data_IF_015938607884
#
_entry.id   IF_015938607884
#
_cell.length_a   1.000
_cell.length_b   1.000
_cell.length_c   1.000
_cell.angle_alpha   90.00
_cell.angle_beta   90.00
_cell.angle_gamma   90.00
#
_symmetry.space_group_name_H-M   'P 1'
#
loop_
_entity.id
_entity.type
_entity.pdbx_description
1 polymer ?
#
# COMPACT_ATOMS: atom_id res chain seq x y z
N UNK A 1 -23.83 9.63 -0.91
CA UNK A 1 -23.84 10.36 0.07
C UNK A 1 -24.32 9.54 1.13
N UNK A 2 -24.79 9.09 0.88
CA UNK A 2 -25.32 7.75 2.46
C UNK A 2 -23.88 6.81 2.80
N UNK A 3 -23.59 6.13 1.40
CA UNK A 3 -22.21 5.01 1.85
C UNK A 3 -20.40 6.01 2.16
N UNK A 4 -20.61 7.01 2.19
CA UNK A 4 -19.95 8.20 2.49
C UNK A 4 -19.69 8.39 4.11
N UNK A 5 -21.16 9.02 4.31
CA UNK A 5 -21.50 9.00 6.04
C UNK A 5 -21.58 8.36 6.90
N UNK A 6 -21.90 6.79 6.10
CA UNK A 6 -21.65 5.92 6.96
C UNK A 6 -20.24 5.43 7.38
N UNK A 7 -19.10 5.46 7.00
CA UNK A 7 -17.82 5.79 6.92
C UNK A 7 -17.09 6.44 8.15
N UNK A 8 -18.03 7.49 8.27
CA UNK A 8 -17.90 8.52 9.63
C UNK A 8 -18.16 7.62 10.85
N UNK A 9 -18.80 6.89 10.80
CA UNK A 9 -19.60 6.40 12.55
C UNK A 9 -18.36 5.50 13.20
N UNK A 10 -18.44 5.24 14.44
CA UNK A 10 -17.43 4.74 15.68
C UNK A 10 -17.41 3.30 15.02
N UNK A 11 -16.20 2.39 14.97
CA UNK A 11 -15.96 0.87 15.33
C UNK A 11 -16.80 0.36 15.89
N UNK A 12 -17.78 -0.45 15.53
CA UNK A 12 -18.47 -1.02 16.64
C UNK A 12 -18.82 -2.53 16.68
N UNK A 13 -18.34 -3.24 15.80
CA UNK A 13 -18.36 -4.49 14.99
C UNK A 13 -18.53 -5.52 16.13
N UNK A 14 -17.52 -5.38 17.23
CA UNK A 14 -17.22 -6.46 18.66
C UNK A 14 -18.10 -6.25 19.12
N UNK A 15 -18.95 -5.19 19.88
CA UNK A 15 -19.87 -5.16 20.58
C UNK A 15 -21.25 -5.11 20.04
N UNK A 16 -21.20 -4.92 18.72
CA UNK A 16 -22.65 -5.67 17.90
C UNK A 16 -22.56 -7.17 17.61
N UNK A 17 -21.43 -7.92 18.20
CA UNK A 17 -21.54 -8.80 17.74
C UNK A 17 -21.55 -9.75 19.39
N UNK A 18 -21.15 -9.32 19.90
CA UNK A 18 -21.67 -9.56 21.45
C UNK A 18 -23.01 -9.50 22.14
N UNK A 19 -23.45 -8.36 21.59
CA UNK A 19 -24.75 -8.29 22.01
C UNK A 19 -26.04 -8.72 21.41
N UNK A 20 -25.62 -9.28 20.04
CA UNK A 20 -26.63 -9.77 19.06
C UNK A 20 -27.22 -8.74 17.65
N UNK A 21 -27.18 -9.25 16.61
CA UNK A 21 -28.32 -8.03 15.75
C UNK A 21 -30.07 -8.27 16.33
N UNK A 22 -29.98 -6.27 16.04
CA UNK A 22 -31.73 -6.59 16.53
C UNK A 22 -32.19 -6.28 14.97
N UNK A 23 -31.80 -6.30 13.76
CA UNK A 23 -32.88 -5.96 12.92
C UNK A 23 -31.92 -6.41 11.41
N UNK A 24 -32.35 -6.37 10.23
CA UNK A 24 -31.63 -7.30 9.19
C UNK A 24 -30.69 -6.13 8.34
N UNK A 25 -30.47 -5.28 8.94
CA UNK A 25 -29.42 -4.35 8.41
C UNK A 25 -28.01 -5.17 9.34
N UNK A 26 -27.69 -4.95 10.99
CA UNK A 26 -26.96 -5.50 11.40
C UNK A 26 -26.81 -6.79 11.56
N UNK A 27 -27.72 -7.79 10.95
CA UNK A 27 -27.81 -8.76 10.29
C UNK A 27 -26.52 -9.24 9.24
N UNK A 28 -26.91 -8.37 8.18
CA UNK A 28 -26.08 -8.31 7.03
C UNK A 28 -25.34 -7.38 7.33
N UNK A 29 -24.54 -6.87 8.26
CA UNK A 29 -23.20 -6.20 8.62
C UNK A 29 -22.43 -7.26 9.23
N UNK A 30 -23.22 -8.30 10.63
CA UNK A 30 -22.18 -9.22 10.96
C UNK A 30 -21.76 -10.46 9.88
N UNK A 31 -23.05 -10.81 8.61
CA UNK A 31 -22.84 -11.90 7.41
C UNK A 31 -21.41 -11.04 6.55
N UNK A 32 -21.49 -9.91 6.82
CA UNK A 32 -20.34 -9.30 5.43
C UNK A 32 -19.23 -9.22 6.55
N UNK A 33 -19.16 -9.18 7.70
CA UNK A 33 -17.88 -9.06 8.25
C UNK A 33 -16.98 -10.26 8.58
N UNK A 34 -18.37 -11.33 8.80
CA UNK A 34 -17.59 -12.65 8.88
C UNK A 34 -17.30 -13.21 7.31
N UNK A 35 -17.73 -12.97 6.56
CA UNK A 35 -17.53 -13.38 4.99
C UNK A 35 -16.00 -12.90 4.27
N UNK A 36 -16.07 -11.47 4.66
CA UNK A 36 -14.54 -10.60 4.36
C UNK A 36 -13.30 -11.47 5.07
N UNK A 37 -13.84 -11.71 6.00
CA UNK A 37 -12.64 -12.02 7.04
C UNK A 37 -12.41 -13.44 7.20
N UNK A 38 -13.30 -14.50 6.52
CA UNK A 38 -12.84 -15.37 6.18
C UNK A 38 -12.55 -15.63 4.55
N UNK A 39 -12.31 -14.44 4.14
CA UNK A 39 -11.55 -14.74 2.55
C UNK A 39 -9.93 -14.53 3.30
N UNK A 40 -9.50 -15.00 4.33
CA UNK A 40 -7.85 -14.68 4.59
C UNK A 40 -7.26 -13.86 4.22
N UNK A 41 -7.43 -12.56 3.52
CA UNK A 41 -6.94 -11.51 2.19
C UNK A 41 -5.77 -10.47 3.51
N UNK A 42 -6.81 -10.31 5.05
CA UNK A 42 -5.91 -9.88 5.60
C UNK A 42 -5.46 -8.66 5.47
N UNK A 43 -4.33 -7.71 6.37
CA UNK A 43 -4.00 -6.57 6.34
C UNK A 43 -3.15 -6.54 5.21
N UNK A 44 -3.37 -5.44 3.77
CA UNK A 44 -2.42 -4.91 3.10
C UNK A 44 -2.53 -6.28 1.90
N UNK A 45 -3.07 -7.30 1.87
CA UNK A 45 -3.22 -8.64 1.71
C UNK A 45 -2.67 -9.80 1.43
N UNK A 46 -1.53 -9.28 2.57
CA UNK A 46 -1.12 -10.60 2.97
C UNK A 46 -1.22 -11.74 3.33
N UNK A 47 -2.31 -11.79 3.68
CA UNK A 47 -2.90 -13.04 4.11
C UNK A 47 -3.02 -12.67 5.85
N UNK A 48 -4.13 -12.80 6.47
CA UNK A 48 -4.58 -12.86 7.93
C UNK A 48 -6.05 -12.97 8.48
N UNK A 49 -6.27 -12.79 9.96
CA UNK A 49 -7.75 -13.19 10.34
C UNK A 49 -8.39 -11.62 9.84
N UNK A 50 -7.78 -10.73 9.77
CA UNK A 50 -8.53 -9.23 9.65
C UNK A 50 -8.19 -8.59 8.78
N UNK A 51 -9.12 -9.02 7.26
CA UNK A 51 -9.60 -7.98 6.70
C UNK A 51 -9.79 -6.38 6.71
N UNK A 52 -10.94 -6.59 6.99
CA UNK A 52 -11.79 -4.99 7.27
C UNK A 52 -12.07 -5.54 9.21
N UNK A 53 -12.27 -4.08 9.42
CA UNK A 53 -12.34 -3.90 11.25
C UNK A 53 -13.78 -4.04 11.36
N UNK A 54 -14.59 -3.09 10.36
CA UNK A 54 -16.09 -2.76 10.66
C UNK A 54 -16.79 -2.54 9.34
N UNK A 55 -18.08 -3.25 9.28
CA UNK A 55 -18.76 -3.05 7.50
C UNK A 55 -19.99 -2.12 8.42
N UNK A 56 -20.19 -0.96 7.75
CA UNK A 56 -21.62 -0.06 7.82
C UNK A 56 -22.77 -0.30 6.39
N UNK A 57 -23.54 -0.56 7.20
CA UNK A 57 -24.67 -0.63 5.59
C UNK A 57 -25.92 0.70 6.53
N UNK A 58 -26.21 1.49 5.34
CA UNK A 58 -27.27 2.18 5.35
C UNK A 58 -28.09 1.81 4.15
N UNK A 59 -29.61 2.17 4.48
CA UNK A 59 -30.55 2.10 3.41
C UNK A 59 -31.19 3.04 3.40
N UNK A 60 -31.76 3.59 2.33
CA UNK A 60 -32.87 4.52 2.05
C UNK A 60 -34.46 3.76 1.11
N UNK A 61 -34.93 4.89 1.18
CA UNK A 61 -36.27 4.20 0.52
C UNK A 61 -36.09 4.16 -0.94
N UNK A 62 -36.32 3.42 -2.19
CA UNK A 62 -35.90 3.94 -3.71
C UNK A 62 -37.12 3.52 -4.63
N UNK A 63 -37.41 4.15 -5.89
CA UNK A 63 -38.03 3.87 -6.64
C UNK A 63 -38.22 2.34 -6.95
N UNK A 64 -39.68 2.03 -7.08
CA UNK A 64 -40.06 0.29 -7.02
C UNK A 64 -38.88 0.09 -8.23
N UNK A 65 -38.63 0.32 -9.85
CA UNK A 65 -37.43 0.28 -10.78
C UNK A 65 -36.50 0.12 -10.50
N UNK A 66 -36.17 0.78 -9.20
CA UNK A 66 -34.48 1.04 -9.47
C UNK A 66 -33.71 0.69 -7.49
N UNK A 67 -32.84 0.13 -7.75
CA UNK A 67 -32.14 -0.51 -6.70
C UNK A 67 -31.12 -0.07 -6.26
N UNK A 68 -30.26 1.51 -6.55
CA UNK A 68 -28.47 1.59 -6.47
C UNK A 68 -27.92 1.37 -5.85
N UNK A 69 -26.95 0.66 -5.05
CA UNK A 69 -25.97 0.16 -4.26
C UNK A 69 -24.56 1.16 -4.58
N UNK A 70 -24.13 1.49 -3.33
CA UNK A 70 -22.79 2.39 -3.72
C UNK A 70 -22.11 1.48 -1.83
N UNK A 71 -20.97 1.23 -2.60
CA UNK A 71 -19.85 0.38 -1.78
C UNK A 71 -18.63 1.62 -1.78
N UNK A 72 -17.92 2.14 -0.22
CA UNK A 72 -16.61 2.90 -0.28
C UNK A 72 -16.17 2.20 0.90
N UNK A 73 -14.72 1.90 0.04
CA UNK A 73 -14.28 1.55 1.50
C UNK A 73 -13.28 3.13 2.58
N UNK A 74 -13.49 2.65 3.52
CA UNK A 74 -12.34 3.08 4.81
C UNK A 74 -11.13 3.07 4.69
N UNK A 75 -9.93 4.27 4.61
CA UNK A 75 -8.36 3.26 5.25
C UNK A 75 -8.09 3.60 6.12
N UNK A 76 -6.66 3.19 6.43
CA UNK A 76 -5.77 3.64 7.64
C UNK A 76 -5.73 4.96 8.00
N UNK A 77 -5.58 5.65 7.22
CA UNK A 77 -6.22 7.33 6.79
C UNK A 77 -7.56 7.83 7.22
N UNK A 78 -8.20 7.01 8.30
CA UNK A 78 -9.57 7.48 8.92
C UNK A 78 -9.51 9.06 9.58
N UNK A 79 -10.17 9.87 8.50
CA UNK A 79 -9.79 11.33 9.34
C UNK A 79 -11.15 12.16 9.27
N UNK A 80 -11.37 12.64 10.39
CA UNK A 80 -12.57 13.52 10.71
C UNK A 80 -12.64 13.71 11.95
N UNK A 81 -13.78 14.62 12.08
CA UNK A 81 -13.84 15.25 13.25
C UNK A 81 -14.88 16.05 13.79
N UNK A 82 -16.17 15.45 14.26
CA UNK A 82 -17.06 15.78 14.75
C UNK A 82 -17.41 16.77 15.67
N UNK A 83 -18.03 18.11 16.41
CA UNK A 83 -17.96 19.45 17.50
C UNK A 83 -19.71 19.55 16.76
N UNK A 84 -19.68 20.23 17.94
CA UNK A 84 -21.31 21.15 17.70
C UNK A 84 -21.03 22.45 18.66
N UNK A 85 -21.07 23.69 18.00
CA UNK A 85 -21.60 25.03 18.55
C UNK A 85 -23.06 25.09 18.86
N UNK A 86 -22.59 25.40 20.51
CA UNK A 86 -23.73 25.81 21.66
C UNK A 86 -23.31 27.09 22.01
N UNK A 87 -22.16 27.96 21.82
CA UNK A 87 -22.14 29.79 22.06
C UNK A 87 -21.60 29.55 23.41
N UNK A 88 -20.19 28.75 23.38
CA UNK A 88 -20.04 27.94 24.89
C UNK A 88 -18.27 28.76 24.35
N UNK A 89 -17.95 29.06 23.30
CA UNK A 89 -16.84 29.96 22.68
C UNK A 89 -16.08 29.12 21.57
N UNK A 90 -14.97 29.12 21.54
CA UNK A 90 -13.88 28.76 20.57
C UNK A 90 -13.93 27.16 20.82
N UNK A 91 -13.99 26.28 19.87
CA UNK A 91 -13.80 24.64 19.88
C UNK A 91 -12.75 24.19 19.72
N UNK A 92 -11.81 24.15 21.07
CA UNK A 92 -10.39 23.47 21.27
C UNK A 92 -10.42 22.01 20.98
N UNK A 93 -9.10 21.53 19.95
CA UNK A 93 -9.52 20.32 19.16
C UNK A 93 -8.10 19.50 19.85
N UNK A 94 -7.57 19.11 21.04
CA UNK A 94 -6.51 19.09 22.03
C UNK A 94 -6.32 17.37 21.09
N UNK A 95 -5.00 17.70 20.75
CA UNK A 95 -4.31 16.30 20.22
C UNK A 95 -3.85 15.22 21.69
N UNK A 96 -4.20 13.75 20.84
CA UNK A 96 -4.04 12.42 21.30
C UNK A 96 -2.45 12.78 22.24
N UNK A 97 -2.61 12.01 22.86
CA UNK A 97 -1.00 12.16 23.78
C UNK A 97 -0.64 10.86 23.40
N UNK A 98 0.80 10.86 23.19
CA UNK A 98 1.42 9.32 22.40
C UNK A 98 1.36 8.43 23.27
N UNK A 99 1.20 8.71 25.20
CA UNK A 99 0.83 7.68 26.01
C UNK A 99 -0.43 6.86 25.55
N UNK A 100 -1.09 7.62 25.41
CA UNK A 100 -2.77 6.97 25.06
C UNK A 100 -2.89 5.76 24.07
N UNK A 101 -1.55 5.30 23.96
CA UNK A 101 -1.14 4.21 22.24
C UNK A 101 -0.64 2.96 23.80
N UNK A 102 -1.03 2.11 23.14
CA UNK A 102 -0.05 0.83 22.86
C UNK A 102 1.52 0.78 23.20
N UNK A 103 2.70 0.19 24.43
CA UNK A 103 3.78 0.58 23.38
C UNK A 103 3.88 -0.71 23.07
N UNK A 104 4.41 -0.16 21.39
CA UNK A 104 4.88 -1.28 20.47
C UNK A 104 6.22 -1.58 20.93
N UNK A 105 6.78 -2.86 21.39
CA UNK A 105 8.01 -3.31 20.81
C UNK A 105 8.42 -3.47 19.69
N UNK A 106 9.31 -2.15 19.04
CA UNK A 106 9.32 -2.62 17.78
C UNK A 106 10.90 -3.95 18.20
N UNK A 107 10.44 -4.78 17.72
CA UNK A 107 11.70 -5.73 17.28
C UNK A 107 11.40 -6.26 15.46
N UNK A 108 12.30 -5.57 15.30
CA UNK A 108 12.51 -6.35 13.62
C UNK A 108 12.66 -7.88 13.78
N UNK A 109 11.70 -8.94 13.33
CA UNK A 109 11.48 -10.17 13.30
C UNK A 109 13.09 -10.36 13.24
N UNK A 110 13.55 -11.27 14.24
CA UNK A 110 14.82 -12.54 13.92
C UNK A 110 14.97 -12.69 12.40
N UNK A 111 14.22 -12.69 11.64
CA UNK A 111 14.30 -13.11 10.32
C UNK A 111 14.35 -11.89 9.42
N UNK A 112 14.24 -10.71 9.41
CA UNK A 112 14.34 -9.38 8.48
C UNK A 112 15.82 -9.34 7.64
N UNK A 113 15.79 -9.41 6.77
CA UNK A 113 17.10 -9.49 5.99
C UNK A 113 17.48 -7.97 5.63
N UNK A 114 18.66 -7.32 5.52
CA UNK A 114 18.94 -6.17 5.53
C UNK A 114 19.30 -6.31 3.62
N UNK A 115 19.54 -5.28 2.83
CA UNK A 115 19.67 -5.42 1.96
C UNK A 115 20.30 -4.11 1.40
N UNK A 116 21.81 -4.16 0.79
CA UNK A 116 22.09 -2.79 0.49
C UNK A 116 21.61 -2.59 -1.00
N UNK A 117 21.00 -1.61 -1.52
CA UNK A 117 20.50 -1.25 -3.05
C UNK A 117 21.71 -0.84 -3.42
N UNK A 118 22.49 -0.61 -3.20
CA UNK A 118 23.75 -0.03 -3.96
C UNK A 118 24.65 -1.04 -4.80
N UNK A 119 24.38 -2.35 -4.19
CA UNK A 119 25.32 -3.55 -4.11
C UNK A 119 24.94 -4.44 -5.23
N UNK A 120 23.44 -4.80 -4.47
CA UNK A 120 22.34 -5.84 -4.65
C UNK A 120 22.49 -6.09 -6.30
N UNK A 121 22.41 -7.20 -6.57
CA UNK A 121 22.41 -7.92 -8.18
C UNK A 121 21.50 -8.71 -8.09
N UNK A 122 20.79 -9.49 -9.27
CA UNK A 122 19.51 -10.27 -9.77
C UNK A 122 20.06 -11.72 -8.96
N UNK A 123 21.06 -12.03 -8.67
CA UNK A 123 21.21 -13.22 -7.91
C UNK A 123 20.44 -13.24 -6.97
N UNK A 124 21.20 -12.36 -6.22
CA UNK A 124 20.67 -11.86 -4.95
C UNK A 124 19.21 -11.71 -4.76
N UNK A 125 18.34 -10.93 -5.85
CA UNK A 125 16.96 -11.06 -6.14
C UNK A 125 16.36 -12.22 -6.04
N UNK A 126 16.96 -12.97 -6.90
CA UNK A 126 16.38 -14.72 -7.30
C UNK A 126 16.41 -15.84 -6.05
N UNK A 127 17.17 -15.20 -4.48
CA UNK A 127 16.92 -16.09 -3.47
C UNK A 127 15.27 -15.23 -2.54
N UNK A 128 15.49 -13.98 -2.70
CA UNK A 128 14.19 -13.42 -2.22
C UNK A 128 12.74 -14.48 -2.61
N UNK A 129 12.32 -14.40 -1.27
CA UNK A 129 10.66 -15.25 -1.30
C UNK A 129 9.30 -14.39 -1.28
N UNK A 130 8.48 -14.69 -1.29
CA UNK A 130 7.28 -13.96 -1.19
C UNK A 130 6.94 -14.00 0.01
N UNK A 131 6.74 -13.19 1.09
CA UNK A 131 6.26 -12.57 2.17
C UNK A 131 7.69 -12.11 3.29
N UNK A 132 8.90 -12.51 2.67
CA UNK A 132 10.21 -11.96 3.12
C UNK A 132 9.91 -10.37 3.35
N UNK A 133 10.42 -10.20 4.39
CA UNK A 133 11.25 -9.00 5.21
C UNK A 133 12.08 -8.36 5.41
N UNK A 134 12.25 -7.22 4.75
CA UNK A 134 13.91 -6.72 4.00
C UNK A 134 13.88 -5.60 4.91
N UNK A 135 15.18 -5.15 5.16
CA UNK A 135 15.24 -3.94 5.47
C UNK A 135 16.28 -3.01 4.37
N UNK A 136 16.07 -2.07 3.70
CA UNK A 136 16.14 -1.74 2.29
C UNK A 136 17.33 -0.52 3.09
N UNK A 137 18.40 -0.22 2.67
CA UNK A 137 19.28 0.93 2.80
C UNK A 137 19.73 1.04 1.05
N UNK A 138 20.66 1.88 1.57
CA UNK A 138 21.19 2.98 0.18
C UNK A 138 20.33 3.33 -1.12
N UNK A 139 20.63 4.29 -1.92
CA UNK A 139 19.92 4.70 -3.22
C UNK A 139 18.73 4.01 -3.99
N UNK A 140 17.78 5.26 -4.08
CA UNK A 140 16.86 4.55 -4.86
C UNK A 140 16.16 5.85 -5.74
N UNK A 141 15.35 5.91 -6.95
CA UNK A 141 15.04 6.72 -7.44
C UNK A 141 13.19 6.67 -7.18
N UNK A 142 12.55 7.77 -7.10
CA UNK A 142 11.36 7.82 -7.12
C UNK A 142 10.39 7.99 -8.45
N UNK A 143 9.26 8.10 -8.72
CA UNK A 143 8.05 8.02 -9.41
C UNK A 143 7.24 7.57 -9.40
N UNK A 144 5.86 7.89 -10.02
CA UNK A 144 4.64 7.55 -10.36
C UNK A 144 3.87 8.24 -11.56
N UNK A 145 2.75 7.77 -11.56
CA UNK A 145 1.75 7.82 -13.00
C UNK A 145 2.29 9.09 -13.68
N UNK A 146 2.67 10.54 -13.72
CA UNK A 146 3.40 11.26 -14.54
C UNK A 146 4.71 11.21 -15.22
N UNK A 147 5.13 10.86 -14.00
CA UNK A 147 7.05 10.49 -14.32
C UNK A 147 7.23 9.28 -15.17
N UNK A 148 6.23 8.06 -15.04
CA UNK A 148 6.11 7.11 -16.02
C UNK A 148 5.51 7.73 -17.50
N UNK A 149 4.94 8.22 -17.40
CA UNK A 149 3.99 8.51 -18.66
C UNK A 149 5.12 9.38 -19.58
N UNK A 150 5.57 10.31 -18.61
CA UNK A 150 6.64 11.22 -19.23
C UNK A 150 8.22 10.33 -19.87
N UNK A 151 8.58 9.49 -18.86
CA UNK A 151 9.61 8.24 -19.63
C UNK A 151 9.49 7.44 -20.76
N UNK A 152 8.04 7.10 -20.95
CA UNK A 152 7.71 6.80 -22.04
C UNK A 152 7.30 7.14 -23.16
N UNK A 153 7.02 8.33 -23.07
CA UNK A 153 7.19 9.59 -24.11
C UNK A 153 8.21 9.85 -24.86
N UNK A 154 9.49 10.10 -23.51
CA UNK A 154 10.63 10.16 -24.27
C UNK A 154 11.69 9.10 -25.09
N UNK A 155 11.43 7.69 -24.46
CA UNK A 155 11.77 6.63 -25.25
C UNK A 155 11.18 6.13 -26.00
N UNK A 156 9.94 6.51 -26.21
CA UNK A 156 9.20 6.19 -27.40
C UNK A 156 9.84 7.00 -29.08
N UNK A 157 10.03 8.26 -28.62
CA UNK A 157 10.91 9.53 -29.70
C UNK A 157 12.04 8.64 -29.20
N UNK A 158 12.78 7.47 -28.80
CA UNK A 158 14.00 6.67 -29.16
C UNK A 158 15.11 8.05 -28.61
N UNK A 159 14.46 9.24 -27.77
CA UNK A 159 15.56 10.05 -26.61
C UNK A 159 15.90 9.14 -25.64
N UNK A 160 17.36 9.28 -25.43
CA UNK A 160 17.98 9.11 -23.82
C UNK A 160 17.20 10.15 -22.56
N UNK A 161 16.90 9.25 -21.50
CA UNK A 161 16.43 10.11 -20.19
C UNK A 161 17.35 10.93 -19.79
N UNK A 162 16.30 12.09 -19.02
CA UNK A 162 17.38 13.17 -18.85
C UNK A 162 18.74 12.78 -17.78
N UNK A 163 19.96 14.06 -17.69
CA UNK A 163 20.77 13.84 -16.77
C UNK A 163 20.68 13.30 -15.75
N UNK A 164 21.21 12.23 -15.29
CA UNK A 164 21.08 12.15 -13.38
C UNK A 164 19.98 10.93 -13.89
N UNK A 165 19.05 10.42 -14.53
CA UNK A 165 17.80 9.60 -14.62
C UNK A 165 18.45 8.35 -14.88
N UNK A 166 19.28 7.68 -14.08
CA UNK A 166 19.61 6.18 -14.30
C UNK A 166 18.77 5.40 -13.51
N UNK A 167 18.09 4.13 -14.57
CA UNK A 167 17.67 3.03 -13.76
C UNK A 167 18.48 1.60 -13.30
N UNK A 168 19.24 1.99 -14.65
CA UNK A 168 20.26 0.47 -14.30
C UNK A 168 20.68 0.15 -13.05
N UNK A 169 20.04 -0.96 -12.75
CA UNK A 169 20.86 -1.89 -11.57
C UNK A 169 19.74 -1.00 -9.99
N UNK A 170 19.32 -0.28 -10.29
CA UNK A 170 18.33 0.58 -9.50
C UNK A 170 16.93 -0.23 -8.95
N UNK A 171 16.44 0.40 -8.01
CA UNK A 171 15.04 0.50 -7.38
C UNK A 171 14.49 1.97 -7.98
N UNK A 172 12.97 1.52 -8.29
CA UNK A 172 12.00 2.63 -8.14
C UNK A 172 10.84 2.65 -7.03
N UNK A 173 10.93 4.13 -6.20
CA UNK A 173 10.09 3.64 -4.90
C UNK A 173 8.36 4.36 -5.95
N UNK A 174 7.18 4.25 -6.04
CA UNK A 174 6.38 4.98 -6.52
C UNK A 174 5.34 5.52 -5.05
N UNK A 175 6.16 6.81 -4.93
CA UNK A 175 5.50 7.52 -3.83
C UNK A 175 5.87 9.01 -4.14
N UNK A 176 4.86 9.87 -3.31
CA UNK A 176 4.02 11.38 -3.99
C UNK A 176 4.79 11.53 -2.74
N UNK A 177 5.72 12.17 -2.10
CA UNK A 177 6.02 13.13 -0.95
C UNK A 177 5.52 14.65 -0.71
N UNK A 178 5.19 14.50 0.19
CA UNK A 178 4.71 15.66 0.56
C UNK A 178 5.99 16.50 1.10
N UNK A 179 6.11 18.06 1.16
CA UNK A 179 7.22 19.12 1.00
C UNK A 179 7.42 18.82 2.39
N UNK A 180 8.78 19.17 2.50
CA UNK A 180 9.31 18.80 4.03
C UNK A 180 9.01 20.46 4.58
N UNK A 181 8.75 20.04 6.14
CA UNK A 181 8.59 21.27 7.06
C UNK A 181 10.02 21.32 7.78
N UNK A 182 10.12 22.85 8.30
CA UNK A 182 11.28 23.00 9.55
C UNK A 182 12.53 21.56 8.57
N UNK A 183 13.11 21.01 9.89
CA UNK A 183 14.25 20.27 10.04
C UNK A 183 14.25 19.04 8.64
N UNK A 184 13.07 18.61 8.44
CA UNK A 184 12.71 17.44 7.64
C UNK A 184 13.10 16.84 6.21
N UNK A 185 14.04 15.95 6.24
CA UNK A 185 14.48 15.63 5.02
C UNK A 185 13.45 15.41 4.03
N UNK A 186 12.01 15.30 4.10
CA UNK A 186 11.33 14.75 3.35
C UNK A 186 10.30 14.63 3.95
N UNK A 187 8.60 15.37 3.85
CA UNK A 187 7.55 15.01 4.80
C UNK A 187 6.86 13.57 4.30
N UNK A 188 6.36 13.28 5.16
CA UNK A 188 5.39 11.80 4.59
C UNK A 188 5.48 11.29 3.29
N UNK A 189 6.14 10.08 3.11
CA UNK A 189 6.75 9.57 2.25
C UNK A 189 5.93 8.08 1.66
N UNK A 190 4.58 7.84 1.65
CA UNK A 190 4.03 6.92 1.62
C UNK A 190 3.89 6.00 0.46
N UNK A 191 3.64 4.98 0.11
CA UNK A 191 3.52 4.48 -1.39
C UNK A 191 2.40 4.09 -1.72
N UNK A 192 2.48 5.01 -3.21
CA UNK A 192 1.53 4.51 -3.96
C UNK A 192 0.86 2.70 -4.57
N UNK A 193 -0.53 2.87 -4.72
CA UNK A 193 -0.78 2.27 -5.82
C UNK A 193 -0.21 1.66 -6.89
N UNK A 194 0.49 0.56 -6.74
CA UNK A 194 1.37 -0.16 -7.55
C UNK A 194 0.80 -0.29 -9.13
N UNK A 195 -0.79 -0.90 -8.95
CA UNK A 195 -1.26 -1.61 -9.89
C UNK A 195 -1.58 -0.01 -11.06
N UNK A 196 -1.66 1.08 -10.77
CA UNK A 196 -1.29 1.95 -11.56
C UNK A 196 -0.25 2.36 -12.92
N UNK A 197 0.85 1.91 -12.32
CA UNK A 197 2.12 1.59 -12.97
C UNK A 197 2.57 0.42 -13.70
N UNK A 198 1.02 -0.62 -14.10
CA UNK A 198 1.37 -1.76 -14.46
C UNK A 198 1.77 -1.77 -15.97
N UNK A 199 1.04 -1.01 -16.85
CA UNK A 199 0.82 -1.10 -17.75
C UNK A 199 2.54 -0.73 -18.59
N UNK A 200 3.32 0.69 -17.39
CA UNK A 200 4.77 0.74 -17.57
C UNK A 200 6.26 -0.38 -17.38
N UNK A 201 5.40 -1.55 -16.96
CA UNK A 201 6.43 -2.32 -16.41
C UNK A 201 7.15 -2.98 -17.17
N UNK A 202 6.47 -3.64 -18.27
CA UNK A 202 7.63 -4.31 -19.24
C UNK A 202 8.68 -3.22 -19.28
N UNK A 203 8.07 -1.69 -20.11
CA UNK A 203 9.27 -0.64 -20.09
C UNK A 203 9.99 -0.41 -19.37
N UNK A 204 9.87 -0.22 -18.36
CA UNK A 204 10.70 -0.17 -17.18
C UNK A 204 11.45 -0.83 -17.13
N UNK A 205 11.46 -2.33 -16.70
CA UNK A 205 12.42 -3.49 -16.37
C UNK A 205 13.26 -4.02 -18.03
N UNK A 206 12.73 -3.76 -19.09
CA UNK A 206 13.59 -4.06 -20.28
C UNK A 206 14.57 -2.80 -20.95
N UNK A 207 14.21 -1.79 -20.93
CA UNK A 207 14.73 -0.58 -21.25
C UNK A 207 15.55 0.39 -20.71
N UNK A 208 15.23 0.51 -19.08
CA UNK A 208 15.74 0.95 -18.24
C UNK A 208 16.93 0.01 -17.66
N UNK A 209 16.57 -0.76 -17.34
CA UNK A 209 17.58 -2.34 -16.44
C UNK A 209 17.16 -2.02 -15.02
N UNK A 210 16.53 -1.67 -14.45
CA UNK A 210 15.48 -1.71 -13.28
C UNK A 210 15.60 -3.14 -12.83
N UNK A 211 16.10 -2.94 -11.54
CA UNK A 211 15.74 -4.33 -10.74
C UNK A 211 14.56 -4.91 -9.81
N UNK A 212 14.08 -3.74 -9.00
CA UNK A 212 12.73 -3.91 -8.91
C UNK A 212 11.80 -2.63 -8.44
N UNK A 213 10.42 -2.76 -7.95
CA UNK A 213 9.89 -1.37 -7.66
C UNK A 213 9.32 -1.75 -6.29
N UNK A 214 9.09 -0.32 -5.72
CA UNK A 214 8.45 -0.71 -4.19
C UNK A 214 6.94 0.56 -4.16
N UNK A 215 6.24 -0.41 -4.08
CA UNK A 215 5.05 0.56 -3.84
C UNK A 215 4.17 -0.26 -2.96
N UNK A 216 2.28 0.04 -2.86
CA UNK A 216 1.51 -0.86 -2.02
C UNK A 216 0.70 -1.39 -2.95
N UNK A 217 -0.16 -2.17 -2.25
CA UNK A 217 -1.17 -2.96 -3.29
C UNK A 217 -0.53 -4.29 -4.10
N UNK A 218 -1.41 -4.98 -4.35
CA UNK A 218 -0.89 -6.43 -5.84
C UNK A 218 -0.76 -5.68 -6.98
N UNK A 219 0.26 -6.79 -7.57
CA UNK A 219 0.38 -6.13 -9.21
C UNK A 219 -0.63 -6.96 -10.24
N UNK A 220 -1.55 -6.68 -11.36
CA UNK A 220 -1.84 -6.92 -11.73
C UNK A 220 -1.10 -8.45 -12.49
N UNK A 221 -1.72 -9.34 -13.72
CA UNK A 221 -1.25 -9.98 -13.96
C UNK A 221 -0.08 -9.72 -14.85
N UNK A 222 -0.54 -8.89 -16.28
CA UNK A 222 1.01 -8.16 -16.89
C UNK A 222 2.05 -7.99 -16.49
N UNK A 223 1.75 -6.84 -15.12
CA UNK A 223 3.03 -6.93 -14.59
C UNK A 223 3.71 -8.09 -14.00
N UNK A 224 3.09 -9.01 -13.49
CA UNK A 224 3.74 -9.95 -13.09
C UNK A 224 4.46 -10.81 -13.79
N UNK A 225 4.13 -11.00 -14.92
CA UNK A 225 4.61 -12.06 -16.31
C UNK A 225 6.05 -11.22 -16.67
N UNK A 226 5.76 -9.70 -16.56
CA UNK A 226 6.99 -8.76 -17.00
C UNK A 226 7.89 -9.00 -15.93
N UNK A 227 7.73 -8.84 -14.86
CA UNK A 227 8.78 -9.03 -13.40
C UNK A 227 9.03 -10.34 -13.52
N UNK A 228 9.15 -11.16 -13.57
CA UNK A 228 8.96 -13.12 -13.87
C UNK A 228 10.17 -12.98 -14.95
N UNK A 229 9.69 -12.35 -16.65
CA UNK A 229 10.34 -12.52 -17.71
C UNK A 229 12.12 -11.88 -17.53
N UNK A 230 11.81 -10.61 -17.07
CA UNK A 230 13.18 -10.05 -16.44
C UNK A 230 13.77 -10.04 -15.11
N UNK A 231 13.58 -11.14 -14.71
CA UNK A 231 13.48 -11.88 -13.22
C UNK A 231 14.09 -10.21 -12.43
N UNK A 232 12.74 -9.81 -12.16
CA UNK A 232 12.70 -8.02 -11.09
C UNK A 232 12.00 -8.88 -10.29
N UNK A 233 12.16 -7.88 -9.33
CA UNK A 233 11.15 -7.87 -8.04
C UNK A 233 9.84 -6.35 -7.54
N UNK A 234 9.13 -7.27 -7.35
CA UNK A 234 8.15 -5.93 -6.53
C UNK A 234 7.69 -5.95 -4.91
N UNK A 235 8.45 -4.81 -4.61
CA UNK A 235 8.59 -4.78 -2.85
C UNK A 235 7.23 -4.11 -2.19
N UNK A 236 6.69 -4.19 -1.56
CA UNK A 236 5.74 -3.59 -0.88
C UNK A 236 6.09 -2.99 0.04
N UNK A 237 6.02 -1.29 0.69
CA UNK A 237 6.05 -1.01 1.29
C UNK A 237 4.65 -0.79 2.11
N UNK A 238 4.59 -0.24 3.66
CA UNK A 238 3.43 -0.44 4.30
C UNK A 238 2.77 0.43 4.43
N UNK A 239 1.34 0.53 3.63
CA UNK A 239 0.43 1.27 3.10
C UNK A 239 -0.33 2.25 4.73
N UNK A 240 -0.50 3.41 4.69
CA UNK A 240 -1.02 4.18 5.57
C UNK A 240 0.11 4.98 6.71
N UNK A 241 1.34 4.17 7.01
CA UNK A 241 2.40 4.95 7.83
C UNK A 241 3.37 5.62 6.93
N UNK A 242 2.90 6.49 6.47
CA UNK A 242 3.69 7.62 5.57
C UNK A 242 4.72 8.32 6.15
N UNK A 243 4.41 8.41 7.20
CA UNK A 243 5.22 9.30 8.48
C UNK A 243 6.62 8.76 9.29
N UNK A 244 6.14 7.26 9.50
CA UNK A 244 7.19 6.52 9.67
C UNK A 244 8.09 5.61 8.66
N UNK A 245 7.19 5.06 7.13
CA UNK A 245 8.18 5.58 6.17
C UNK A 245 9.20 6.72 5.72
N UNK A 246 8.88 8.10 5.91
CA UNK A 246 9.71 8.76 6.29
C UNK A 246 11.02 9.17 6.88
N UNK A 247 10.80 8.39 7.72
CA UNK A 247 11.47 8.90 8.77
C UNK A 247 13.27 7.46 8.49
N UNK A 248 12.80 6.56 7.15
CA UNK A 248 13.77 5.81 6.94
C UNK A 248 14.65 6.28 5.29
N UNK A 249 13.84 7.52 5.04
CA UNK A 249 14.70 8.46 4.20
C UNK A 249 15.92 9.52 4.89
N UNK A 250 17.15 9.58 4.73
CA UNK A 250 17.93 10.19 5.26
C UNK A 250 18.35 11.25 4.36
N UNK A 251 18.04 11.36 2.96
CA UNK A 251 18.11 12.13 1.52
C UNK A 251 17.72 12.48 1.03
N UNK A 252 16.81 12.94 0.12
CA UNK A 252 16.09 13.62 -0.97
C UNK A 252 16.44 14.36 -1.40
N UNK A 253 16.91 14.58 -2.83
CA UNK A 253 16.91 15.53 -4.27
C UNK A 253 16.13 15.21 -5.16
N UNK A 254 15.84 16.12 -5.76
CA UNK A 254 15.08 16.18 -7.06
C UNK A 254 16.33 15.64 -7.83
N UNK A 255 16.01 15.39 -9.07
CA UNK A 255 16.83 15.10 -10.25
C UNK A 255 16.34 15.45 -11.93
N UNK A 256 14.81 14.97 -11.70
CA UNK A 256 14.54 15.65 -13.22
C UNK A 256 12.65 15.62 -12.60
N UNK A 257 12.57 16.54 -13.62
CA UNK A 257 10.59 16.89 -13.90
C UNK A 257 10.25 17.14 -12.79
N UNK A 258 11.01 18.50 -12.40
CA UNK A 258 10.55 19.45 -11.06
C UNK A 258 9.10 19.80 -11.46
N UNK A 259 9.02 20.28 -12.65
CA UNK A 259 7.40 20.79 -12.83
C UNK A 259 6.55 20.06 -12.89
N UNK A 260 6.23 18.41 -12.10
CA UNK A 260 5.65 17.47 -12.12
C UNK A 260 5.24 17.44 -10.40
N UNK A 261 6.04 18.48 -9.72
CA UNK A 261 5.59 18.87 -8.03
C UNK A 261 6.11 17.57 -7.19
N UNK A 262 4.54 16.98 -6.67
CA UNK A 262 5.34 15.70 -5.61
C UNK A 262 5.90 14.47 -7.16
N UNK A 263 5.24 14.66 -8.37
CA UNK A 263 5.49 13.23 -8.45
C UNK A 263 6.69 13.39 -9.58
N UNK A 264 7.15 14.24 -9.32
CA UNK A 264 8.86 14.82 -9.68
C UNK A 264 10.06 13.36 -9.73
N UNK A 265 10.79 13.31 -10.23
CA UNK A 265 11.97 12.15 -9.60
C UNK A 265 12.85 12.58 -8.96
N UNK A 266 13.04 11.83 -7.36
CA UNK A 266 13.65 12.34 -6.81
C UNK A 266 15.07 11.13 -6.48
N UNK A 267 15.99 11.21 -5.89
CA UNK A 267 16.96 10.23 -5.46
C UNK A 267 16.84 10.34 -3.95
N UNK A 268 16.18 9.01 -3.70
CA UNK A 268 16.32 8.82 -1.97
C UNK A 268 17.30 8.51 -1.59
N UNK A 269 18.09 8.84 -0.38
CA UNK A 269 18.64 7.52 0.29
C UNK A 269 18.18 7.28 1.35
N UNK A 270 18.35 5.48 1.68
CA UNK A 270 16.95 5.06 2.66
C UNK A 270 18.64 4.26 3.53
N UNK A 271 17.26 4.42 4.75
CA UNK A 271 18.05 3.33 5.94
C UNK A 271 16.72 2.43 6.74
N UNK A 272 17.69 0.87 6.67
CA UNK A 272 16.65 0.27 7.62
C UNK A 272 14.66 0.32 6.92
N UNK A 273 14.86 0.92 5.72
CA UNK A 273 12.89 1.13 5.10
C UNK A 273 12.66 -0.82 5.09
N UNK A 274 11.41 -0.77 6.07
CA UNK A 274 11.09 -2.00 5.86
C UNK A 274 10.63 -1.99 4.84
N UNK A 275 10.21 -3.37 3.61
CA UNK A 275 9.38 -3.76 3.06
C UNK A 275 9.22 -5.17 3.03
N UNK A 276 8.04 -5.75 2.15
CA UNK A 276 7.69 -7.48 1.99
C UNK A 276 7.68 -7.56 0.44
N UNK A 277 8.23 -8.49 0.48
CA UNK A 277 8.55 -9.14 -0.92
C UNK A 277 7.09 -9.54 -1.48
N UNK A 278 6.97 -8.87 -2.67
CA UNK A 278 5.47 -8.94 -2.55
C UNK A 278 5.03 -9.89 -3.73
N UNK A 279 6.32 -9.75 -5.17
CA UNK A 279 5.97 -10.58 -5.90
C UNK A 279 7.53 -10.67 -6.23
N UNK A 280 8.21 -12.42 -6.12
CA UNK A 280 9.50 -12.47 -6.71
C UNK A 280 9.96 -12.82 -8.08
N UNK A 281 11.20 -12.63 -8.13
CA UNK A 281 11.30 -12.80 -9.51
C UNK A 281 11.15 -14.15 -10.14
N UNK A 282 10.16 -14.98 -9.89
CA UNK A 282 9.77 -16.02 -10.67
C UNK A 282 8.44 -15.82 -10.70
N UNK A 283 7.90 -14.43 -10.42
CA UNK A 283 6.26 -14.67 -10.54
C UNK A 283 5.02 -14.92 -9.85
N UNK A 284 6.17 -15.04 -8.67
CA UNK A 284 5.29 -16.40 -7.43
C UNK A 284 4.86 -14.28 -6.57
N UNK A 285 3.52 -14.67 -6.51
CA UNK A 285 2.74 -13.28 -5.42
C UNK A 285 2.27 -13.62 -4.28
N UNK A 286 2.70 -12.69 -3.51
CA UNK A 286 2.09 -12.87 -1.60
C UNK A 286 0.62 -12.79 -1.64
N UNK A 287 0.37 -11.77 -2.44
CA UNK A 287 -1.14 -11.45 -2.47
C UNK A 287 -2.15 -13.01 -3.03
N UNK A 288 -1.81 -13.50 -3.41
CA UNK A 288 -2.11 -15.11 -4.03
C UNK A 288 -1.74 -15.63 -3.13
N UNK A 289 -0.90 -15.95 -2.72
CA UNK A 289 -0.44 -17.25 -2.01
C UNK A 289 -0.75 -17.28 -0.42
N UNK A 290 -0.60 -15.92 0.19
CA UNK A 290 -0.88 -15.24 1.54
C UNK A 290 -2.49 -15.69 1.97
N UNK A 291 -3.35 -14.75 1.16
CA UNK A 291 -4.77 -15.26 1.18
C UNK A 291 -5.29 -16.77 1.81
N UNK A 292 -4.78 -17.30 0.15
CA UNK A 292 -5.34 -18.46 -0.21
C UNK A 292 -4.78 -19.59 1.21
N UNK A 293 -3.77 -19.68 1.92
CA UNK A 293 -3.11 -20.11 3.08
C UNK A 293 -3.60 -19.94 4.56
N UNK A 294 -4.10 -18.58 4.32
CA UNK A 294 -4.89 -18.33 5.74
C UNK A 294 -6.27 -18.60 5.36
N UNK A 295 -7.23 -18.72 4.17
CA UNK A 295 -8.19 -19.11 3.96
C UNK A 295 -8.43 -20.74 4.04
N UNK A 296 -7.16 -21.31 4.07
CA UNK A 296 -7.29 -22.50 4.42
C UNK A 296 -7.22 -23.03 6.64
N UNK A 297 -6.21 -21.93 6.93
CA UNK A 297 -6.37 -21.77 8.11
C UNK A 297 -7.66 -21.65 8.60
N UNK A 298 -8.17 -20.78 8.06
CA UNK A 298 -9.50 -19.66 9.08
C UNK A 298 -10.70 -21.35 8.68
N UNK A 299 -10.77 -21.90 7.80
CA UNK A 299 -11.27 -23.22 7.32
C UNK A 299 -13.15 -23.30 7.30
N UNK A 300 -13.39 -21.83 7.22
CA UNK A 300 -14.84 -21.63 7.12
C UNK A 300 -15.50 -21.43 5.55
N UNK A 301 -14.56 -21.40 4.51
CA UNK A 301 -14.78 -21.46 3.36
C UNK A 301 -14.44 -22.94 2.85
N UNK A 302 -14.90 -23.60 2.27
CA UNK A 302 -14.36 -24.70 1.32
C UNK A 302 -13.18 -24.30 -0.04
N UNK A 303 -11.92 -24.53 0.24
CA UNK A 303 -11.15 -24.63 -0.61
C UNK A 303 -11.35 -25.62 -1.82
N UNK A 304 -11.77 -25.31 -3.15
CA UNK A 304 -11.68 -25.74 -4.40
C UNK A 304 -10.49 -25.96 -4.99
N UNK A 305 -9.79 -27.86 -4.32
CA UNK A 305 -8.12 -28.04 -4.75
C UNK A 305 -8.33 -28.09 -6.80
N UNK A 306 -8.25 -27.52 -7.48
CA UNK A 306 -8.11 -27.52 -8.65
C UNK A 306 -6.88 -28.98 -8.82
N UNK A 307 -7.80 -30.19 -8.88
CA UNK A 307 -6.55 -31.31 -8.85
C UNK A 307 -6.17 -31.57 -10.72
#
# INVERSE_FOLDING_TARGET
LLAKNALMEPIDMQELMVRGPRNNIEELRIELYEKVNALGIGAQGLGGLTTVLDVKVKDFPTHAASKPIAMIPNCAATRHIHFVLDGSGVAELVAPKLSDWPKISWSAGATARRVNLDTVTREDIASWRPGETLLLNGGMLTGRDAAHKRIEEILARGESLPDGVDFRNRFIYYVGPVDAVRDEVVGPAGPTTATRMDKYTEMMLNETGLLGMVGKAERGPEAIVAIKKHRGVYLMAVGGAAYLVSKAVRSSRIVAFEDLGMEAIREFVVEDMPVTVAVDANGESVHKTGPREWQSRIGKIPIAVQV
#
